data_IF_712954501274
#
_entry.id   IF_712954501274
#
_cell.length_a   1.000
_cell.length_b   1.000
_cell.length_c   1.000
_cell.angle_alpha   90.00
_cell.angle_beta   90.00
_cell.angle_gamma   90.00
#
_symmetry.space_group_name_H-M   'P 1'
#
loop_
_entity.id
_entity.type
_entity.pdbx_description
1 polymer ?
#
# COMPACT_ATOMS: atom_id res chain seq x y z
N UNK A 1 5.38 -26.79 -3.67
CA UNK A 1 4.82 -26.27 -3.33
C UNK A 1 4.21 -27.06 -1.63
N UNK A 2 3.59 -26.10 -0.73
CA UNK A 2 3.27 -26.88 0.83
C UNK A 2 1.89 -26.49 0.65
N UNK A 3 1.37 -28.29 0.77
CA UNK A 3 -0.49 -28.22 1.30
C UNK A 3 -0.23 -28.09 2.75
N UNK A 4 -1.32 -27.83 3.14
CA UNK A 4 -2.10 -28.51 4.64
C UNK A 4 -1.03 -28.58 5.74
N UNK A 5 0.17 -27.38 5.59
CA UNK A 5 0.95 -28.06 6.27
C UNK A 5 0.48 -27.65 8.23
N UNK A 6 0.67 -29.14 8.64
CA UNK A 6 0.39 -29.03 10.12
C UNK A 6 1.65 -28.85 11.30
N UNK A 7 2.61 -28.30 10.56
CA UNK A 7 3.75 -28.15 11.37
C UNK A 7 4.22 -26.88 10.82
N UNK A 8 5.61 -25.90 11.44
CA UNK A 8 6.41 -24.92 10.89
C UNK A 8 6.67 -25.26 9.48
N UNK A 9 6.88 -24.27 8.73
CA UNK A 9 7.26 -24.57 7.52
C UNK A 9 8.26 -23.55 6.77
N UNK A 10 9.00 -23.88 5.96
CA UNK A 10 9.39 -22.64 5.38
C UNK A 10 10.18 -22.91 3.71
N UNK A 11 10.38 -21.88 2.98
CA UNK A 11 10.22 -22.00 1.62
C UNK A 11 11.29 -21.25 1.41
N UNK A 12 12.26 -21.40 0.65
CA UNK A 12 13.70 -20.63 0.00
C UNK A 12 13.51 -21.02 -1.78
N UNK A 13 13.40 -19.90 -2.84
CA UNK A 13 13.47 -20.04 -3.83
C UNK A 13 14.86 -19.18 -3.98
N UNK A 14 15.72 -20.10 -4.27
CA UNK A 14 17.41 -19.57 -4.06
C UNK A 14 17.76 -18.83 -5.79
N UNK A 15 17.60 -19.06 -6.63
CA UNK A 15 18.16 -18.51 -7.85
C UNK A 15 17.54 -19.24 -8.92
N UNK A 16 17.12 -18.27 -9.99
CA UNK A 16 17.37 -18.66 -11.26
C UNK A 16 15.76 -19.05 -12.07
N UNK A 17 14.67 -19.00 -11.28
CA UNK A 17 13.24 -19.60 -11.31
C UNK A 17 12.62 -18.17 -12.41
N UNK A 18 12.46 -18.68 -13.73
CA UNK A 18 12.21 -17.84 -14.47
C UNK A 18 10.76 -17.28 -14.07
N UNK A 19 9.91 -18.22 -13.44
CA UNK A 19 7.95 -17.98 -13.12
C UNK A 19 7.82 -18.51 -12.20
N UNK A 20 7.27 -17.90 -10.95
CA UNK A 20 6.56 -18.68 -10.23
C UNK A 20 5.42 -18.29 -10.34
N UNK A 21 4.34 -19.18 -9.92
CA UNK A 21 2.71 -19.32 -10.32
C UNK A 21 2.05 -20.36 -9.45
N UNK A 22 0.92 -19.81 -9.46
CA UNK A 22 0.20 -20.60 -7.96
C UNK A 22 0.60 -20.26 -6.43
N UNK A 23 0.26 -21.17 -6.17
CA UNK A 23 0.58 -21.02 -4.45
C UNK A 23 1.77 -21.72 -3.83
N UNK A 24 2.57 -20.87 -3.28
CA UNK A 24 3.79 -21.72 -2.63
C UNK A 24 2.99 -22.24 -1.45
N UNK A 25 2.65 -21.93 -0.36
CA UNK A 25 1.61 -22.42 0.84
C UNK A 25 0.30 -22.08 0.61
N UNK A 26 -0.09 -23.17 1.46
CA UNK A 26 -1.98 -23.48 1.31
C UNK A 26 -2.56 -23.88 1.81
N UNK A 27 -3.28 -23.09 2.66
CA UNK A 27 -4.38 -24.21 4.18
C UNK A 27 -3.44 -24.21 5.23
N UNK A 28 -2.11 -23.62 5.42
CA UNK A 28 -1.18 -23.51 6.38
C UNK A 28 -1.83 -23.49 7.68
N UNK A 29 -1.73 -24.68 8.62
CA UNK A 29 -2.53 -24.56 10.09
C UNK A 29 -1.53 -24.00 10.90
N UNK A 30 0.22 -23.55 10.64
CA UNK A 30 0.88 -23.46 11.19
C UNK A 30 1.55 -22.43 11.05
N UNK A 31 2.46 -21.46 11.51
CA UNK A 31 3.68 -20.33 11.35
C UNK A 31 4.29 -20.87 10.04
N UNK A 32 3.94 -20.12 8.79
CA UNK A 32 5.03 -20.17 7.37
C UNK A 32 5.68 -19.17 6.95
N UNK A 33 6.74 -19.41 6.46
CA UNK A 33 7.78 -18.06 6.08
C UNK A 33 8.35 -18.45 4.48
N UNK A 34 8.59 -17.53 3.87
CA UNK A 34 8.97 -17.63 2.59
C UNK A 34 10.07 -16.45 2.40
N UNK A 35 10.93 -16.95 1.36
CA UNK A 35 12.04 -16.05 0.78
C UNK A 35 12.51 -16.33 -0.45
N UNK A 36 11.74 -15.45 -1.19
CA UNK A 36 12.58 -15.50 -2.80
C UNK A 36 13.56 -14.05 -3.03
N UNK A 37 15.05 -15.79 -3.08
CA UNK A 37 15.79 -14.75 -2.81
C UNK A 37 16.58 -13.46 -4.39
N UNK A 38 16.81 -14.28 -5.51
CA UNK A 38 17.11 -13.33 -6.45
C UNK A 38 17.08 -14.05 -7.78
N UNK A 39 16.73 -13.53 -8.76
CA UNK A 39 16.45 -13.71 -10.49
C UNK A 39 15.25 -14.77 -10.40
N UNK A 40 13.94 -14.27 -9.78
CA UNK A 40 12.62 -14.52 -10.23
C UNK A 40 12.42 -13.38 -11.38
N UNK A 41 11.95 -13.78 -12.56
CA UNK A 41 11.23 -12.68 -13.46
C UNK A 41 10.39 -13.00 -12.99
N UNK A 42 9.38 -13.46 -12.91
CA UNK A 42 7.77 -12.98 -12.60
C UNK A 42 7.44 -13.83 -11.47
N UNK A 43 6.77 -13.42 -11.00
CA UNK A 43 6.26 -13.27 -9.30
C UNK A 43 4.33 -13.30 -10.16
N UNK A 44 3.72 -14.60 -10.14
CA UNK A 44 2.32 -14.21 -10.62
C UNK A 44 1.04 -15.22 -10.00
N UNK A 45 1.42 -15.90 -9.15
CA UNK A 45 0.47 -16.08 -8.16
C UNK A 45 0.65 -15.75 -6.72
N UNK A 46 -0.06 -16.72 -6.40
CA UNK A 46 -0.03 -16.19 -4.20
C UNK A 46 1.16 -16.96 -3.90
N UNK A 47 1.97 -16.45 -3.27
CA UNK A 47 3.01 -16.56 -1.82
C UNK A 47 2.22 -17.85 -0.99
N UNK A 48 1.32 -16.98 -0.26
CA UNK A 48 0.33 -17.47 1.01
C UNK A 48 -1.04 -17.19 0.75
N UNK A 49 -1.96 -18.55 0.54
CA UNK A 49 -3.35 -19.12 0.15
C UNK A 49 -4.34 -19.22 1.67
N UNK A 50 -4.81 -19.23 1.85
CA UNK A 50 -5.94 -19.74 3.13
C UNK A 50 -4.69 -20.06 4.51
N UNK A 51 -4.15 -19.30 4.63
CA UNK A 51 -3.42 -19.40 5.79
C UNK A 51 -4.24 -18.78 7.07
N UNK A 52 -4.16 -20.26 8.45
CA UNK A 52 -4.79 -20.07 9.70
C UNK A 52 -3.90 -19.19 10.70
N UNK A 53 -2.40 -19.28 10.05
CA UNK A 53 -1.57 -19.16 11.32
C UNK A 53 -0.64 -17.38 10.98
N UNK A 54 0.13 -17.42 11.75
CA UNK A 54 0.98 -15.93 11.22
C UNK A 54 2.04 -16.54 9.80
N UNK A 55 2.33 -15.82 8.85
CA UNK A 55 2.65 -16.04 7.78
C UNK A 55 3.79 -14.87 7.33
N UNK A 56 4.86 -15.18 6.44
CA UNK A 56 5.94 -13.76 6.52
C UNK A 56 6.65 -14.20 5.21
N UNK A 57 6.03 -13.13 4.45
CA UNK A 57 7.08 -13.44 3.06
C UNK A 57 7.88 -12.23 3.09
N UNK A 58 9.23 -12.78 1.77
CA UNK A 58 9.91 -11.89 1.94
C UNK A 58 10.55 -11.73 0.26
N UNK A 59 10.44 -10.94 -0.39
CA UNK A 59 11.12 -10.40 -1.87
C UNK A 59 12.39 -9.81 -1.82
N UNK A 60 13.91 -10.27 -2.06
CA UNK A 60 15.20 -10.04 -1.80
C UNK A 60 15.51 -9.20 -2.66
N UNK A 61 15.81 -9.29 -3.75
CA UNK A 61 15.98 -8.88 -5.08
C UNK A 61 16.29 -9.29 -6.48
N UNK A 62 15.86 -8.73 -7.70
CA UNK A 62 15.37 -8.77 -8.55
C UNK A 62 14.40 -9.63 -9.33
N UNK A 63 13.13 -9.02 -8.95
CA UNK A 63 12.07 -9.56 -9.48
C UNK A 63 11.51 -8.40 -9.78
N UNK A 64 11.67 -8.70 -11.29
CA UNK A 64 11.07 -7.94 -12.09
C UNK A 64 9.78 -7.42 -12.56
N UNK A 65 8.69 -8.60 -12.45
CA UNK A 65 7.60 -8.12 -12.58
C UNK A 65 6.58 -9.45 -10.98
N UNK A 66 5.91 -8.52 -10.16
CA UNK A 66 5.06 -8.88 -9.15
C UNK A 66 3.28 -8.60 -9.39
N UNK A 67 2.91 -9.65 -10.08
CA UNK A 67 2.06 -9.46 -10.37
C UNK A 67 0.50 -9.95 -9.56
N UNK A 68 1.16 -11.56 -8.98
CA UNK A 68 -0.29 -12.52 -8.31
C UNK A 68 -0.16 -11.28 -6.97
N UNK A 69 -0.58 -12.26 -5.84
CA UNK A 69 -0.99 -11.77 -4.46
C UNK A 69 -0.04 -12.54 -3.55
N UNK A 70 0.72 -11.31 -2.45
CA UNK A 70 1.50 -12.03 -1.80
C UNK A 70 1.07 -12.95 -0.66
N UNK A 71 -0.36 -12.56 -0.17
CA UNK A 71 -1.04 -13.26 0.89
C UNK A 71 -2.80 -12.89 0.44
N UNK A 72 -3.27 -14.08 0.01
CA UNK A 72 -5.11 -14.38 -0.28
C UNK A 72 -5.42 -14.66 1.14
N UNK A 73 -6.36 -14.53 1.41
CA UNK A 73 -7.80 -15.09 2.24
C UNK A 73 -6.59 -15.71 3.86
N UNK A 74 -5.91 -14.82 4.39
CA UNK A 74 -5.28 -15.26 5.44
C UNK A 74 -5.89 -14.80 6.59
N UNK A 75 -6.40 -15.53 7.58
CA UNK A 75 -7.07 -15.59 9.18
C UNK A 75 -6.33 -14.70 10.10
N UNK A 76 -4.80 -14.99 10.28
CA UNK A 76 -3.66 -14.36 11.18
C UNK A 76 -2.77 -13.46 10.63
N UNK A 77 -2.14 -12.96 11.71
CA UNK A 77 -1.38 -11.91 11.47
C UNK A 77 -0.25 -12.23 10.54
N UNK A 78 -0.32 -11.42 9.05
CA UNK A 78 0.68 -11.86 7.99
C UNK A 78 1.94 -10.50 7.40
N UNK A 79 2.85 -10.59 7.04
CA UNK A 79 3.87 -10.01 6.98
C UNK A 79 4.54 -9.77 5.72
N UNK A 80 4.45 -8.83 4.80
CA UNK A 80 5.53 -8.80 3.54
C UNK A 80 6.57 -7.69 3.45
N UNK A 81 7.43 -8.48 2.94
CA UNK A 81 9.22 -7.16 2.97
C UNK A 81 9.59 -7.42 1.25
N UNK A 82 9.31 -6.67 0.48
CA UNK A 82 9.55 -6.41 -0.84
C UNK A 82 11.05 -5.49 -0.50
N UNK A 83 12.31 -6.25 -0.84
CA UNK A 83 13.76 -5.04 -0.64
C UNK A 83 13.97 -4.22 -1.72
N UNK A 84 14.84 -4.85 -2.55
CA UNK A 84 14.93 -4.59 -4.02
C UNK A 84 14.80 -4.68 -5.70
N UNK A 85 14.99 -3.49 -6.12
CA UNK A 85 14.37 -3.80 -7.75
C UNK A 85 13.21 -4.57 -7.99
N UNK A 86 12.47 -4.42 -7.36
CA UNK A 86 11.09 -4.89 -8.48
C UNK A 86 10.27 -4.03 -9.02
N UNK A 87 11.13 -3.71 -10.39
CA UNK A 87 10.47 -2.96 -11.40
C UNK A 87 8.63 -2.58 -11.32
N UNK A 88 8.03 -3.78 -11.30
CA UNK A 88 6.69 -3.66 -11.41
C UNK A 88 6.17 -4.14 -10.35
N UNK A 89 5.44 -3.98 -9.72
CA UNK A 89 4.45 -4.11 -8.60
C UNK A 89 2.39 -3.82 -8.79
N UNK A 90 2.06 -4.74 -9.62
CA UNK A 90 0.21 -4.51 -10.22
C UNK A 90 -0.38 -5.56 -9.61
N UNK A 91 0.31 -6.40 -8.61
CA UNK A 91 -0.91 -7.21 -7.59
C UNK A 91 -1.27 -7.03 -6.79
N UNK A 92 -2.18 -7.84 -5.99
CA UNK A 92 -2.20 -7.24 -4.31
C UNK A 92 -0.87 -7.80 -3.62
N UNK A 93 -0.71 -6.89 -2.55
CA UNK A 93 0.35 -7.73 -1.34
C UNK A 93 -0.73 -8.55 -0.61
N UNK A 94 -1.96 -8.03 -0.28
CA UNK A 94 -2.82 -8.60 0.74
C UNK A 94 -4.24 -8.61 0.19
N UNK A 95 -4.93 -9.56 -0.07
CA UNK A 95 -6.22 -9.87 -0.31
C UNK A 95 -6.65 -10.64 0.74
N UNK A 96 -8.10 -10.29 1.05
CA UNK A 96 -9.21 -10.29 1.84
C UNK A 96 -9.00 -10.95 3.29
N UNK A 97 -7.30 -10.41 4.07
CA UNK A 97 -7.17 -10.76 5.32
C UNK A 97 -7.73 -10.32 6.48
N UNK A 98 -8.20 -10.88 7.04
CA UNK A 98 -8.43 -10.36 8.61
C UNK A 98 -8.55 -10.22 9.22
N UNK A 99 -6.68 -10.35 9.77
CA UNK A 99 -6.24 -9.77 10.97
C UNK A 99 -5.15 -8.92 10.78
N UNK A 100 -3.90 -9.15 11.21
CA UNK A 100 -3.40 -8.12 10.98
C UNK A 100 -2.06 -8.21 10.01
N UNK A 101 -1.86 -7.50 8.85
CA UNK A 101 -1.51 -6.67 7.92
C UNK A 101 -0.40 -6.03 7.81
N UNK A 102 0.84 -6.42 7.40
CA UNK A 102 1.55 -5.21 6.99
C UNK A 102 2.69 -5.69 5.99
N UNK A 103 3.05 -4.32 5.13
CA UNK A 103 3.84 -4.72 3.89
C UNK A 103 4.78 -3.49 4.12
N UNK A 104 6.20 -3.69 4.04
CA UNK A 104 7.31 -2.70 3.84
C UNK A 104 7.97 -2.98 2.33
N UNK A 105 7.37 -2.22 1.25
CA UNK A 105 8.54 -1.86 0.33
C UNK A 105 9.47 -1.09 0.48
N UNK A 106 10.57 -1.21 0.28
CA UNK A 106 11.82 -0.60 0.69
C UNK A 106 12.69 0.55 0.08
N UNK A 107 13.47 -0.16 -1.45
CA UNK A 107 13.49 0.40 -2.36
C UNK A 107 13.07 0.50 -4.03
N UNK A 108 13.25 0.97 -4.71
CA UNK A 108 13.76 0.82 -5.94
C UNK A 108 12.43 0.01 -6.60
N UNK A 109 10.99 0.52 -6.16
CA UNK A 109 9.92 0.23 -6.78
C UNK A 109 9.38 1.18 -8.14
N UNK A 110 9.81 1.34 -9.05
CA UNK A 110 9.63 2.40 -10.37
C UNK A 110 8.17 2.40 -10.17
N UNK A 111 6.92 1.21 -10.26
CA UNK A 111 5.61 1.78 -10.71
C UNK A 111 4.58 0.62 -9.90
N UNK A 112 4.07 1.09 -8.92
CA UNK A 112 3.43 0.54 -7.82
C UNK A 112 1.60 0.97 -8.40
N UNK A 113 1.13 -0.36 -9.15
CA UNK A 113 0.22 -0.16 -10.43
C UNK A 113 -1.00 -0.64 -9.93
N UNK A 114 -1.37 -1.73 -8.89
CA UNK A 114 -2.31 -2.58 -8.11
C UNK A 114 -2.36 -2.35 -6.38
N UNK A 115 -2.80 -3.24 -5.98
CA UNK A 115 -3.35 -2.91 -4.80
C UNK A 115 -2.17 -3.57 -3.67
N UNK A 116 -2.21 -2.40 -2.76
CA UNK A 116 -1.19 -3.06 -1.79
C UNK A 116 -2.37 -3.88 -0.42
N UNK A 117 -3.36 -3.44 0.26
CA UNK A 117 -4.06 -4.35 0.73
C UNK A 117 -5.54 -3.92 -0.02
N UNK A 118 -6.04 -4.95 -0.22
CA UNK A 118 -7.74 -5.30 -1.05
C UNK A 118 -8.65 -6.14 0.24
N UNK A 119 -9.68 -5.38 0.42
CA UNK A 119 -10.92 -6.31 1.09
C UNK A 119 -10.60 -6.69 2.65
N UNK A 120 -9.34 -6.22 3.19
CA UNK A 120 -9.16 -6.66 4.70
C UNK A 120 -9.72 -6.08 5.30
N UNK A 121 -10.28 -6.95 6.43
CA UNK A 121 -10.76 -6.54 7.50
C UNK A 121 -10.30 -6.07 9.15
N UNK A 122 -8.94 -6.35 9.20
CA UNK A 122 -8.89 -5.45 10.73
C UNK A 122 -8.06 -4.65 10.40
N UNK A 123 -6.63 -4.82 10.64
CA UNK A 123 -5.64 -3.45 10.87
C UNK A 123 -4.97 -3.48 9.49
N UNK A 124 -4.45 -3.13 8.85
CA UNK A 124 -3.73 -2.95 7.60
C UNK A 124 -2.41 -1.23 7.72
N UNK A 125 -1.43 -1.96 7.82
CA UNK A 125 0.09 -0.82 7.77
C UNK A 125 0.63 -1.24 6.42
N UNK A 126 0.74 -0.19 5.96
CA UNK A 126 1.81 -0.12 3.87
C UNK A 126 3.10 1.05 4.94
N UNK A 127 4.53 0.65 4.45
CA UNK A 127 5.24 1.72 4.32
C UNK A 127 6.19 1.87 2.85
N UNK A 128 6.17 2.72 2.60
CA UNK A 128 6.67 3.08 1.20
C UNK A 128 8.18 3.86 1.76
N UNK A 129 9.35 3.01 1.33
CA UNK A 129 10.26 3.95 2.09
C UNK A 129 11.14 4.74 1.22
N UNK A 130 11.70 4.76 -0.09
CA UNK A 130 12.15 5.30 -0.83
C UNK A 130 12.41 4.88 -2.45
N UNK A 131 11.96 5.86 -3.04
CA UNK A 131 12.32 5.87 -4.58
C UNK A 131 10.95 4.86 -5.19
N UNK A 132 9.74 5.29 -4.92
CA UNK A 132 8.78 4.73 -6.01
C UNK A 132 8.31 6.32 -7.14
N UNK A 133 8.94 6.16 -8.05
CA UNK A 133 8.77 6.98 -8.76
C UNK A 133 7.50 7.41 -9.00
N UNK A 134 6.37 6.76 -9.75
CA UNK A 134 4.90 6.24 -9.94
C UNK A 134 4.29 5.63 -8.41
N UNK A 135 3.23 6.07 -8.10
CA UNK A 135 2.49 5.33 -8.14
C UNK A 135 1.16 5.44 -7.81
N UNK A 136 0.31 4.75 -8.61
CA UNK A 136 -0.64 4.80 -9.75
C UNK A 136 -1.88 3.82 -9.47
N UNK A 137 -2.01 2.99 -8.52
CA UNK A 137 -2.79 1.86 -7.99
C UNK A 137 -3.51 2.45 -6.90
N UNK A 138 -4.28 1.97 -6.16
CA UNK A 138 -4.48 1.85 -4.98
C UNK A 138 -3.51 1.45 -3.43
N UNK A 139 -3.48 1.96 -2.41
CA UNK A 139 -2.16 1.81 -1.41
C UNK A 139 -3.54 0.91 -0.39
N UNK A 140 -4.56 0.98 -0.15
CA UNK A 140 -5.68 0.37 0.42
C UNK A 140 -7.14 0.56 -0.16
N UNK A 141 -7.74 -0.45 -0.76
CA UNK A 141 -9.11 -0.60 -1.17
C UNK A 141 -9.65 -1.41 -0.35
N UNK A 142 -11.34 -0.82 -0.15
CA UNK A 142 -12.18 -1.40 0.45
C UNK A 142 -12.10 -1.85 1.60
N UNK A 143 -11.07 -1.59 2.84
CA UNK A 143 -10.46 -1.97 4.01
C UNK A 143 -11.35 -1.61 5.21
N UNK A 144 -11.63 -2.34 6.38
CA UNK A 144 -13.04 -2.19 7.32
C UNK A 144 -12.60 -1.85 7.84
N UNK A 145 -11.83 -1.83 9.10
CA UNK A 145 -11.64 -1.35 10.05
C UNK A 145 -10.06 -0.43 9.90
N UNK A 146 -8.67 -0.78 10.32
CA UNK A 146 -7.83 0.66 10.68
C UNK A 146 -6.53 0.47 9.86
N UNK A 147 -6.86 1.76 8.29
CA UNK A 147 -5.56 1.08 7.63
C UNK A 147 -4.55 2.75 7.92
N UNK A 148 -3.29 2.25 7.95
CA UNK A 148 -2.32 3.38 7.70
C UNK A 148 -1.30 3.34 6.52
N UNK A 149 -1.16 4.41 6.18
CA UNK A 149 0.08 4.32 5.40
C UNK A 149 1.38 5.53 5.30
N UNK A 150 2.82 4.89 5.35
CA UNK A 150 3.61 5.98 5.53
C UNK A 150 4.74 5.92 4.50
N UNK A 151 4.74 7.14 3.68
CA UNK A 151 5.65 7.41 2.32
C UNK A 151 6.43 8.27 3.06
N UNK A 152 7.60 8.04 2.94
CA UNK A 152 8.86 8.58 3.54
C UNK A 152 9.36 9.44 2.89
N UNK A 153 10.08 8.81 1.42
CA UNK A 153 11.06 9.82 0.46
C UNK A 153 10.82 9.61 -0.59
N UNK A 154 10.19 10.86 -1.98
CA UNK A 154 10.61 10.60 -3.00
C UNK A 154 9.55 10.14 -3.74
N UNK A 155 8.30 10.10 -3.89
CA UNK A 155 7.65 10.09 -4.79
C UNK A 155 7.25 11.26 -5.67
N UNK A 156 7.85 11.06 -6.88
CA UNK A 156 7.49 11.96 -7.57
C UNK A 156 6.58 12.18 -8.10
N UNK A 157 5.42 11.20 -8.42
CA UNK A 157 4.20 11.62 -8.89
C UNK A 157 3.27 10.46 -7.95
N UNK A 158 2.17 10.87 -7.21
CA UNK A 158 0.88 9.98 -7.04
C UNK A 158 -0.28 10.20 -7.91
N UNK A 159 -0.31 9.29 -8.60
CA UNK A 159 -1.63 9.65 -9.42
C UNK A 159 -2.97 8.71 -9.34
N UNK A 160 -2.56 7.50 -8.43
CA UNK A 160 -3.83 6.67 -7.87
C UNK A 160 -4.11 6.93 -6.44
N UNK A 161 -5.08 6.15 -5.97
CA UNK A 161 -5.47 6.35 -4.60
C UNK A 161 -4.50 6.04 -3.29
N UNK A 162 -4.55 6.98 -2.37
CA UNK A 162 -4.20 6.56 -1.31
C UNK A 162 -4.92 5.25 -0.34
N UNK A 163 -6.20 5.79 -0.48
CA UNK A 163 -7.66 4.92 0.61
C UNK A 163 -8.26 5.08 -0.25
N UNK A 164 -9.54 4.30 -0.98
CA UNK A 164 -10.29 4.04 -1.56
C UNK A 164 -11.59 2.91 -0.91
N UNK A 165 -12.90 3.95 -0.67
CA UNK A 165 -13.65 3.20 -0.51
C UNK A 165 -13.61 2.14 1.35
N UNK A 166 -13.04 2.59 2.28
CA UNK A 166 -12.16 2.59 3.75
C UNK A 166 -13.43 3.04 4.47
N UNK A 167 -13.63 2.11 5.72
CA UNK A 167 -14.63 2.25 6.43
C UNK A 167 -14.85 2.61 7.34
N UNK A 168 -13.81 2.72 8.16
CA UNK A 168 -13.50 2.85 9.69
C UNK A 168 -12.41 4.29 9.46
N UNK A 169 -10.83 4.06 9.93
CA UNK A 169 -10.27 4.81 10.22
C UNK A 169 -9.09 4.67 8.95
N UNK A 170 -8.82 5.71 8.27
CA UNK A 170 -7.74 5.91 7.42
C UNK A 170 -6.74 6.83 7.75
N UNK A 171 -5.70 6.84 7.66
CA UNK A 171 -4.39 7.93 8.12
C UNK A 171 -3.13 7.67 6.97
N UNK A 172 -2.77 8.62 6.67
CA UNK A 172 -1.76 8.86 5.91
C UNK A 172 -1.00 9.76 6.24
N UNK A 173 0.60 9.67 6.11
CA UNK A 173 1.44 10.72 6.14
C UNK A 173 2.77 10.18 5.24
N UNK A 174 2.50 11.18 4.58
CA UNK A 174 3.37 11.56 3.24
C UNK A 174 4.89 12.69 4.30
N UNK A 175 5.83 12.10 4.26
CA UNK A 175 6.69 12.70 4.62
C UNK A 175 7.78 13.77 4.44
N UNK A 176 8.08 13.30 2.78
CA UNK A 176 9.29 14.32 1.91
C UNK A 176 8.92 14.05 0.56
N UNK A 177 9.04 15.10 0.23
CA UNK A 177 8.67 15.53 -1.47
C UNK A 177 8.11 14.72 -2.25
N UNK A 178 6.68 14.69 -2.62
CA UNK A 178 5.85 14.57 -3.88
C UNK A 178 5.67 15.44 -4.65
N UNK A 179 6.56 15.60 -5.66
CA UNK A 179 6.62 17.04 -6.29
C UNK A 179 5.21 17.38 -6.98
N UNK A 180 4.45 16.13 -7.50
CA UNK A 180 3.27 16.09 -7.83
C UNK A 180 2.39 15.39 -6.95
N UNK A 181 1.01 15.87 -7.26
CA UNK A 181 -0.24 14.81 -6.47
C UNK A 181 -1.14 15.10 -7.38
N UNK A 182 -1.37 14.37 -8.61
CA UNK A 182 -2.60 14.60 -9.62
C UNK A 182 -3.75 13.61 -9.02
N UNK A 183 -3.80 12.31 -8.45
CA UNK A 183 -4.42 11.87 -8.07
C UNK A 183 -5.34 12.15 -6.75
N UNK A 184 -6.77 11.08 -6.26
CA UNK A 184 -7.34 11.29 -5.32
C UNK A 184 -6.11 10.87 -3.95
N UNK A 185 -5.93 10.98 -2.92
CA UNK A 185 -5.22 11.19 -1.79
C UNK A 185 -6.43 10.14 -0.87
N UNK A 186 -7.42 10.69 -0.73
CA UNK A 186 -8.37 10.07 -0.28
C UNK A 186 -10.04 9.75 -0.83
N UNK A 187 -10.42 8.46 -0.76
CA UNK A 187 -12.11 8.74 -1.88
C UNK A 187 -13.17 7.55 -1.46
N UNK A 188 -14.13 8.21 -0.83
CA UNK A 188 -15.52 7.61 -0.67
C UNK A 188 -15.15 6.81 0.88
N UNK A 189 -14.61 7.51 1.61
CA UNK A 189 -14.06 6.99 3.28
C UNK A 189 -15.13 7.31 3.81
N UNK A 190 -15.63 6.61 4.66
CA UNK A 190 -16.91 6.73 5.26
C UNK A 190 -16.69 7.40 6.60
N UNK A 191 -16.09 7.02 7.40
CA UNK A 191 -15.77 7.41 8.84
C UNK A 191 -14.60 8.65 8.88
N UNK A 192 -13.59 7.93 9.60
CA UNK A 192 -12.52 9.36 10.18
C UNK A 192 -11.04 8.66 9.54
N UNK A 193 -11.50 9.99 8.50
CA UNK A 193 -10.10 9.78 7.62
C UNK A 193 -8.99 11.10 7.97
N UNK A 194 -7.55 10.79 7.99
CA UNK A 194 -6.82 11.87 7.86
C UNK A 194 -5.10 11.66 6.80
N UNK A 195 -5.02 12.93 6.65
CA UNK A 195 -3.83 13.03 5.34
C UNK A 195 -3.13 14.02 6.27
N UNK A 196 -1.49 13.54 6.72
CA UNK A 196 -0.51 14.69 6.68
C UNK A 196 0.60 14.90 6.03
N UNK A 197 0.91 15.60 5.44
CA UNK A 197 1.89 16.06 4.37
C UNK A 197 2.30 17.01 5.30
N UNK A 198 4.01 16.63 5.29
CA UNK A 198 4.99 17.50 6.11
C UNK A 198 6.06 18.59 5.38
N UNK A 199 6.38 17.60 4.31
CA UNK A 199 7.52 18.67 3.44
C UNK A 199 7.26 18.96 2.17
N UNK A 200 7.24 19.61 1.24
CA UNK A 200 7.35 19.97 -0.32
C UNK A 200 6.50 19.28 -0.99
N UNK A 201 5.21 19.24 -1.36
CA UNK A 201 4.71 19.32 -2.70
C UNK A 201 4.16 20.62 -3.51
N UNK A 202 5.29 20.71 -4.27
CA UNK A 202 5.27 21.93 -5.37
C UNK A 202 3.91 21.61 -5.99
N UNK A 203 3.54 20.41 -6.79
CA UNK A 203 1.85 21.17 -7.17
C UNK A 203 1.00 20.04 -6.52
N UNK A 204 -0.42 20.31 -6.07
CA UNK A 204 -1.70 18.95 -5.72
C UNK A 204 -2.10 19.92 -6.66
N UNK A 205 -2.58 18.89 -7.97
CA UNK A 205 -3.43 18.96 -8.77
C UNK A 205 -4.51 17.82 -8.75
N UNK A 206 -4.65 17.21 -7.82
CA UNK A 206 -5.97 16.31 -7.58
C UNK A 206 -7.14 16.34 -6.54
N UNK A 207 -7.29 16.12 -5.88
CA UNK A 207 -8.43 16.17 -5.08
C UNK A 207 -7.85 15.05 -4.00
N UNK A 208 -7.65 15.90 -2.92
CA UNK A 208 -7.31 15.72 -1.61
C UNK A 208 -7.96 14.41 -0.72
N UNK A 209 -9.41 14.54 -0.80
CA UNK A 209 -10.11 13.88 -0.47
C UNK A 209 -11.72 13.64 -1.61
N UNK A 210 -12.02 13.10 -1.68
CA UNK A 210 -13.52 12.76 -2.38
C UNK A 210 -14.41 11.81 -1.95
N UNK A 211 -15.97 12.52 -2.09
CA UNK A 211 -16.68 12.07 -1.42
C UNK A 211 -16.71 11.13 0.15
N UNK A 212 -15.74 11.61 1.04
CA UNK A 212 -15.76 11.14 2.12
C UNK A 212 -17.30 11.86 2.75
N UNK A 213 -17.90 11.13 3.94
CA UNK A 213 -19.17 11.11 4.31
C UNK A 213 -19.21 11.56 6.05
N UNK A 214 -18.62 11.38 6.28
CA UNK A 214 -17.82 11.55 7.81
C UNK A 214 -16.92 12.98 8.23
N UNK A 215 -16.07 12.78 9.13
CA UNK A 215 -14.69 13.46 9.42
C UNK A 215 -13.22 13.40 8.61
N UNK A 216 -13.69 14.30 8.07
CA UNK A 216 -11.76 14.40 7.25
C UNK A 216 -10.98 15.23 7.44
N UNK A 217 -9.92 15.11 7.78
CA UNK A 217 -8.81 16.22 8.17
C UNK A 217 -7.22 16.25 7.37
N UNK A 218 -6.93 17.25 7.04
CA UNK A 218 -5.64 17.36 6.17
C UNK A 218 -5.18 18.04 6.99
N UNK A 219 -3.51 17.98 7.20
CA UNK A 219 -2.25 19.14 7.52
C UNK A 219 -1.17 18.96 6.33
N UNK A 220 -1.17 20.25 6.04
CA UNK A 220 -0.35 20.38 4.88
C UNK A 220 0.92 21.42 5.74
N UNK A 221 1.66 21.09 6.39
CA UNK A 221 3.14 21.57 7.16
C UNK A 221 3.92 23.15 6.51
N UNK A 222 3.76 22.88 5.52
CA UNK A 222 5.07 23.23 4.26
C UNK A 222 5.32 23.20 2.87
N UNK A 223 5.10 24.51 2.29
CA UNK A 223 5.66 24.66 0.91
C UNK A 223 4.82 23.49 -0.11
N UNK A 224 3.26 24.21 -0.41
CA UNK A 224 2.80 23.95 -1.79
C UNK A 224 2.11 25.57 -2.49
N UNK A 225 3.33 25.64 -3.15
CA UNK A 225 3.57 26.79 -3.77
C UNK A 225 2.46 26.96 -5.09
N UNK A 226 1.91 26.03 -5.13
CA UNK A 226 0.93 25.32 -6.27
C UNK A 226 -0.28 24.29 -6.10
N UNK A 227 -1.63 25.26 -5.80
CA UNK A 227 -2.85 24.03 -5.69
C UNK A 227 -4.05 24.56 -6.70
N UNK A 228 -3.89 23.77 -7.92
CA UNK A 228 -4.87 23.46 -8.68
C UNK A 228 -6.01 22.67 -8.96
N UNK A 229 -6.01 21.56 -7.55
CA UNK A 229 -7.01 20.67 -7.30
C UNK A 229 -7.87 21.39 -6.49
N UNK A 230 -9.16 20.37 -6.20
CA UNK A 230 -9.90 20.71 -4.99
C UNK A 230 -9.38 19.78 -3.86
N UNK A 231 -9.34 20.47 -2.63
CA UNK A 231 -9.11 19.76 -1.42
C UNK A 231 -9.84 19.04 -1.03
N UNK A 232 -11.70 19.28 -1.07
CA UNK A 232 -12.83 18.12 -0.86
C UNK A 232 -13.33 18.47 -1.94
N UNK A 233 -14.17 17.58 -2.41
CA UNK A 233 -15.10 17.35 -3.52
C UNK A 233 -16.19 16.66 -3.08
N UNK A 234 -17.01 16.69 -3.39
CA UNK A 234 -18.84 15.79 -2.79
C UNK A 234 -18.61 15.53 -1.24
N UNK A 235 -17.70 16.38 -0.16
CA UNK A 235 -18.02 15.88 1.01
C UNK A 235 -18.82 16.51 1.89
N UNK A 236 -19.40 15.49 3.15
CA UNK A 236 -20.76 15.93 3.27
C UNK A 236 -20.78 16.87 4.44
N UNK A 237 -19.90 16.02 5.43
CA UNK A 237 -20.14 16.53 6.85
C UNK A 237 -18.65 17.42 7.64
N UNK A 238 -17.71 17.35 8.09
CA UNK A 238 -16.71 17.99 8.84
C UNK A 238 -15.33 17.63 8.32
N UNK A 239 -15.40 18.28 7.41
CA UNK A 239 -13.90 18.22 6.66
C UNK A 239 -12.87 19.56 6.63
N UNK A 240 -11.69 19.26 7.17
CA UNK A 240 -10.59 21.00 8.18
C UNK A 240 -9.42 20.51 6.97
N UNK A 241 -9.13 21.52 6.80
CA UNK A 241 -7.61 21.57 6.18
C UNK A 241 -6.96 22.74 7.03
N UNK A 242 -5.98 22.25 7.59
CA UNK A 242 -4.94 23.32 8.51
C UNK A 242 -3.10 23.35 7.30
N UNK A 243 -3.55 24.47 6.87
CA UNK A 243 -1.89 24.77 6.20
C UNK A 243 -1.38 25.95 6.73
N UNK A 244 0.03 25.48 7.34
CA UNK A 244 0.62 26.20 8.48
C UNK A 244 1.82 26.91 8.05
N UNK A 245 2.11 27.32 6.24
CA UNK A 245 3.01 28.03 5.92
C UNK A 245 2.81 28.13 4.42
N UNK A 246 2.67 29.69 3.87
CA UNK A 246 3.02 29.94 2.25
C UNK A 246 2.41 29.12 1.56
N UNK A 247 0.76 29.14 1.41
CA UNK A 247 0.02 29.50 -0.06
C UNK A 247 0.19 30.63 -0.28
N UNK A 248 0.74 30.85 -1.91
CA UNK A 248 0.01 32.05 -2.31
C UNK A 248 -1.35 31.62 -3.04
N UNK A 249 -2.26 32.17 -2.27
CA UNK A 249 -3.40 32.79 -2.84
C UNK A 249 -3.13 32.94 -4.49
N UNK A 250 -3.54 32.22 -5.38
CA UNK A 250 -4.14 32.89 -6.67
C UNK A 250 -5.24 32.87 -6.80
#
# INVERSE_FOLDING_TARGET
MFHCCQEKCSGVVRRNVPVLSGEMFQCCQEKCSSVVRRNVLVLSGEMFQCCQEKCSGVVRRNVPVLSGEMFQCCQEKCSSAVRRNVPVLSGEMFQCCQEICSSVVRRNVPVLSGEMFRCCQEKCSGVVRRNVPVLSGEMFQCCQEKCSSVVRRNVPVLSGEMFQCCQEKCSSVVRRNVPVLSGEMLQCCQEKCSSVVRRNVPVLSGEMFQCCQEKCSSVVRRNVPVLSGEMFRCCQEKCSNVVRRNVPVL
#
